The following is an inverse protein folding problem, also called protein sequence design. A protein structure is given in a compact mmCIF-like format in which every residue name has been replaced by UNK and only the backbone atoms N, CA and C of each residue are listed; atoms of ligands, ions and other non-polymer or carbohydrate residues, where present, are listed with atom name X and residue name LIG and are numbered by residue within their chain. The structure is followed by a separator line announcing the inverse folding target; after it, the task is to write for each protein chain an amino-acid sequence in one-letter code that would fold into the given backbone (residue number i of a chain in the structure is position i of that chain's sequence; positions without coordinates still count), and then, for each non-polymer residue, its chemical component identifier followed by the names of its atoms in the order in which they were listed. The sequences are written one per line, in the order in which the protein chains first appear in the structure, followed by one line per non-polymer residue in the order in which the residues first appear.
data_IF_571278832664
#
_entry.id   IF_571278832664
#
_cell.length_a   1.000
_cell.length_b   1.000
_cell.length_c   1.000
_cell.angle_alpha   90.00
_cell.angle_beta   90.00
_cell.angle_gamma   90.00
#
_symmetry.space_group_name_H-M   'P 1'
#
loop_
_entity.id
_entity.type
_entity.pdbx_description
1 polymer ?
#
# COMPACT_ATOMS: atom_id res chain seq x y z
N UNK A 1 -20.48 3.28 25.24
CA UNK A 1 -19.49 3.95 25.93
C UNK A 1 -18.58 3.49 26.27
N UNK A 2 -17.16 4.75 25.28
CA UNK A 2 -15.88 3.49 24.69
C UNK A 2 -15.13 3.95 26.72
N UNK A 3 -14.27 2.60 26.85
CA UNK A 3 -13.27 2.55 28.14
C UNK A 3 -12.27 3.84 27.73
N UNK A 4 -12.63 4.89 28.72
CA UNK A 4 -11.82 5.76 28.11
C UNK A 4 -10.44 5.80 29.36
N UNK A 5 -10.52 5.18 30.60
CA UNK A 5 -9.60 4.98 31.74
C UNK A 5 -9.27 4.08 32.38
N UNK A 6 -8.15 2.70 32.12
CA UNK A 6 -7.94 1.80 32.65
C UNK A 6 -6.51 2.14 33.66
N UNK A 7 -6.97 2.40 34.41
CA UNK A 7 -5.81 2.73 35.70
C UNK A 7 -5.08 4.30 35.60
N UNK A 8 -3.83 4.60 35.31
CA UNK A 8 -3.00 5.54 34.63
C UNK A 8 -3.18 5.74 33.14
N UNK A 9 -3.74 4.92 33.09
CA UNK A 9 -3.74 4.95 31.08
C UNK A 9 -4.81 5.46 30.84
N UNK A 10 -4.47 6.04 29.61
CA UNK A 10 -5.97 7.00 28.93
C UNK A 10 -6.06 6.14 27.37
N UNK A 11 -6.62 4.81 27.53
CA UNK A 11 -7.40 4.34 26.05
C UNK A 11 -8.30 5.23 25.56
N UNK A 12 -7.38 5.40 24.40
CA UNK A 12 -8.17 6.13 23.69
C UNK A 12 -8.71 5.07 22.20
N UNK A 13 -9.80 4.42 22.53
CA UNK A 13 -9.94 2.71 21.17
C UNK A 13 -10.17 3.39 19.79
N UNK A 14 -10.30 4.89 19.39
CA UNK A 14 -10.34 5.39 18.34
C UNK A 14 -8.82 4.87 17.71
N UNK A 15 -7.84 6.04 18.15
CA UNK A 15 -6.77 6.06 18.26
C UNK A 15 -5.76 4.81 17.59
N UNK A 16 -6.64 3.67 18.71
CA UNK A 16 -5.76 2.39 18.59
C UNK A 16 -6.05 1.62 17.15
N UNK A 17 -7.46 1.98 16.81
CA UNK A 17 -8.49 1.50 15.95
C UNK A 17 -7.38 1.74 14.35
N UNK A 18 -7.59 3.00 14.53
CA UNK A 18 -6.75 3.42 13.28
C UNK A 18 -5.20 3.38 12.88
N UNK A 19 -4.52 3.40 14.20
CA UNK A 19 -2.94 3.25 14.25
C UNK A 19 -3.14 1.51 13.91
N UNK A 20 -4.11 0.76 14.27
CA UNK A 20 -4.05 -1.00 14.10
C UNK A 20 -4.40 -1.00 12.02
N UNK A 21 -5.75 0.07 12.11
CA UNK A 21 -6.53 0.13 10.19
C UNK A 21 -4.71 0.29 9.36
N UNK A 22 -3.95 1.36 9.94
CA UNK A 22 -2.84 1.98 8.87
C UNK A 22 -2.18 0.71 8.82
N UNK A 23 -1.75 -0.03 9.98
CA UNK A 23 -0.71 -0.96 10.12
C UNK A 23 -1.18 -2.18 9.41
N UNK A 24 -2.22 -2.81 9.31
CA UNK A 24 -2.99 -3.46 8.51
C UNK A 24 -2.66 -3.78 6.99
N UNK A 25 -2.94 -2.22 6.70
CA UNK A 25 -3.40 -1.80 5.40
C UNK A 25 -2.10 -1.55 4.92
N UNK A 26 -0.66 -1.19 5.45
CA UNK A 26 0.80 -1.60 5.20
C UNK A 26 1.06 -2.83 5.39
N UNK A 27 1.02 -3.52 5.99
CA UNK A 27 1.05 -5.35 5.95
C UNK A 27 0.50 -5.87 4.39
N UNK A 28 -0.69 -5.35 4.19
CA UNK A 28 -1.24 -5.99 3.12
C UNK A 28 -0.82 -5.16 1.42
N UNK A 29 -0.32 -4.10 1.83
CA UNK A 29 0.06 -3.41 0.80
C UNK A 29 1.39 -3.86 0.35
N UNK A 30 2.52 -4.38 1.28
CA UNK A 30 3.54 -4.68 1.32
C UNK A 30 3.78 -6.43 0.70
N UNK A 31 2.44 -7.12 0.75
CA UNK A 31 2.55 -8.12 0.75
C UNK A 31 2.16 -7.95 -1.02
N UNK A 32 1.59 -7.43 -0.91
CA UNK A 32 0.63 -7.61 -2.55
C UNK A 32 2.26 -7.40 -3.86
N UNK A 33 3.07 -6.09 -3.26
CA UNK A 33 4.11 -5.61 -3.74
C UNK A 33 5.59 -6.41 -3.54
N UNK A 34 5.68 -7.31 -2.34
CA UNK A 34 6.95 -8.23 -2.59
C UNK A 34 6.84 -9.25 -3.12
N UNK A 35 6.15 -9.52 -4.34
CA UNK A 35 6.18 -11.15 -5.12
C UNK A 35 7.68 -10.66 -6.57
N UNK A 36 8.43 -11.29 -6.24
CA UNK A 36 9.38 -11.70 -7.27
C UNK A 36 8.71 -12.17 -8.28
N UNK A 37 8.12 -11.10 -9.60
CA UNK A 37 7.54 -11.80 -10.94
C UNK A 37 8.57 -12.23 -11.86
N UNK A 38 8.24 -13.13 -11.90
CA UNK A 38 8.77 -14.18 -13.46
C UNK A 38 8.43 -13.34 -14.98
N UNK A 39 9.68 -13.25 -15.27
CA UNK A 39 9.19 -12.49 -16.85
C UNK A 39 7.79 -12.36 -18.09
N UNK A 40 8.03 -14.36 -18.12
CA UNK A 40 7.14 -14.96 -18.72
C UNK A 40 5.38 -14.69 -17.87
N UNK A 41 5.36 -14.08 -16.49
CA UNK A 41 3.83 -14.27 -16.01
C UNK A 41 3.61 -12.88 -16.07
N UNK A 42 4.29 -12.02 -16.36
CA UNK A 42 4.25 -11.26 -15.71
C UNK A 42 3.26 -9.78 -16.12
N UNK A 43 2.79 -9.46 -17.31
CA UNK A 43 1.98 -9.23 -17.22
C UNK A 43 0.24 -9.89 -16.59
N UNK A 44 0.12 -10.75 -16.15
CA UNK A 44 -1.13 -11.43 -15.71
C UNK A 44 -1.13 -11.37 -14.15
N UNK A 45 0.34 -11.94 -13.64
CA UNK A 45 0.88 -11.22 -12.42
C UNK A 45 0.42 -9.33 -12.20
N UNK A 46 0.89 -8.90 -12.68
CA UNK A 46 -0.47 -7.72 -12.54
C UNK A 46 -1.47 -6.84 -12.54
N UNK A 47 -1.78 -7.80 -13.60
CA UNK A 47 -3.57 -7.43 -13.93
C UNK A 47 -3.95 -8.09 -12.81
N UNK A 48 -3.54 -9.09 -12.25
CA UNK A 48 -4.44 -9.93 -10.78
C UNK A 48 -3.94 -9.25 -9.19
N UNK A 49 -2.69 -8.55 -9.07
CA UNK A 49 -2.44 -7.78 -8.41
C UNK A 49 -2.96 -6.26 -8.43
N UNK A 50 -3.34 -6.07 -9.59
CA UNK A 50 -4.46 -4.67 -9.58
C UNK A 50 -5.83 -4.67 -9.08
N UNK A 51 -6.23 -6.10 -9.57
CA UNK A 51 -7.67 -6.60 -9.13
C UNK A 51 -7.76 -6.81 -7.43
N UNK A 52 -6.54 -7.08 -7.23
CA UNK A 52 -6.26 -7.67 -5.46
C UNK A 52 -6.40 -5.82 -4.50
N UNK A 53 -5.83 -5.21 -5.39
CA UNK A 53 -5.46 -4.14 -4.66
C UNK A 53 -7.11 -3.10 -4.87
N UNK A 54 -7.69 -3.00 -5.91
CA UNK A 54 -9.10 -2.65 -6.30
C UNK A 54 -10.04 -2.83 -5.18
N UNK A 55 -9.75 -4.38 -5.06
CA UNK A 55 -10.62 -5.14 -3.88
C UNK A 55 -9.96 -4.82 -2.50
N UNK A 56 -9.39 -4.88 -2.18
CA UNK A 56 -8.66 -4.29 -0.93
C UNK A 56 -8.81 -2.81 -0.45
N UNK A 57 -9.04 -1.99 -1.64
CA UNK A 57 -9.07 -0.55 -1.68
C UNK A 57 -10.95 -0.65 -1.19
N UNK A 58 -11.59 -1.01 -2.11
CA UNK A 58 -13.03 -0.60 -1.90
C UNK A 58 -13.57 -1.47 -0.55
N UNK A 59 -12.64 -2.92 0.54
CA UNK A 59 -12.87 -3.09 1.52
C UNK A 59 -12.57 -2.41 2.87
N UNK A 60 -11.44 -1.78 2.62
CA UNK A 60 -10.62 -0.73 2.96
C UNK A 60 -11.55 0.52 3.61
N UNK A 61 -11.74 1.18 2.39
CA UNK A 61 -12.95 2.32 2.22
C UNK A 61 -13.98 1.78 3.22
N UNK A 62 -14.91 1.19 2.64
CA UNK A 62 -15.68 0.46 3.21
C UNK A 62 -16.24 0.45 4.84
N UNK A 63 -14.58 -0.06 5.75
CA UNK A 63 -14.63 -0.38 6.97
C UNK A 63 -14.40 1.05 7.82
N UNK A 64 -13.66 1.95 6.72
CA UNK A 64 -13.15 3.42 7.05
C UNK A 64 -14.29 4.10 7.55
N UNK A 65 -15.11 3.81 6.17
CA UNK A 65 -16.78 4.87 6.71
C UNK A 65 -17.65 4.24 8.00
N UNK A 66 -17.44 2.99 8.07
CA UNK A 66 -18.32 2.54 9.15
C UNK A 66 -17.42 2.83 10.32
N UNK A 67 -16.44 3.23 10.73
CA UNK A 67 -15.47 3.63 11.82
C UNK A 67 -15.25 5.57 11.80
N UNK A 68 -15.75 6.08 10.68
CA UNK A 68 -15.95 7.59 10.89
C UNK A 68 -14.72 8.10 10.58
N UNK A 69 -13.93 7.22 9.77
CA UNK A 69 -12.39 7.73 9.50
C UNK A 69 -11.84 8.01 8.03
N UNK A 70 -11.71 9.07 8.08
CA UNK A 70 -10.80 9.26 6.50
C UNK A 70 -10.27 8.06 5.64
N UNK A 71 -10.46 7.07 5.19
CA UNK A 71 -10.23 5.86 4.64
C UNK A 71 -9.17 6.70 3.37
N UNK A 72 -9.89 7.90 2.88
CA UNK A 72 -9.26 7.68 1.17
C UNK A 72 -7.72 8.70 1.62
N UNK A 73 -7.78 9.18 2.67
CA UNK A 73 -6.68 10.16 3.10
C UNK A 73 -5.56 9.04 3.38
N UNK A 74 -5.78 8.22 4.40
CA UNK A 74 -5.04 7.24 5.18
C UNK A 74 -4.12 6.11 3.88
N UNK A 75 -5.34 5.55 2.88
CA UNK A 75 -4.96 4.96 1.61
C UNK A 75 -4.02 5.60 0.54
N UNK A 76 -4.65 6.97 0.13
CA UNK A 76 -3.38 7.96 -0.09
C UNK A 76 -1.52 7.66 0.09
N UNK A 77 -2.50 8.03 1.77
CA UNK A 77 -0.78 8.27 2.72
C UNK A 77 0.22 6.95 2.56
N UNK A 78 -0.53 6.09 2.77
CA UNK A 78 0.13 4.65 2.71
C UNK A 78 0.57 3.90 1.84
N UNK A 79 -0.49 4.20 0.53
CA UNK A 79 0.35 3.87 -1.34
C UNK A 79 1.47 4.52 -1.32
N UNK A 80 1.44 5.99 -1.12
CA UNK A 80 2.38 6.66 -1.37
C UNK A 80 3.35 6.62 -0.59
N UNK A 81 3.77 5.98 0.34
CA UNK A 81 5.12 5.70 1.43
C UNK A 81 5.80 4.46 1.04
N UNK A 82 4.27 3.49 0.46
CA UNK A 82 5.15 1.94 -0.05
C UNK A 82 5.43 1.79 -1.44
N UNK A 83 4.85 3.19 -1.78
CA UNK A 83 5.65 3.41 -3.19
C UNK A 83 6.71 4.12 -3.10
N UNK A 84 6.70 4.94 -2.27
CA UNK A 84 8.43 5.80 -2.14
C UNK A 84 9.55 4.65 -1.66
N UNK A 85 8.80 4.09 -0.52
CA UNK A 85 9.81 2.59 -0.41
C UNK A 85 10.10 1.40 -1.56
N UNK A 86 9.45 1.31 -2.30
CA UNK A 86 9.86 0.23 -3.35
C UNK A 86 10.68 0.80 -4.12
N UNK A 87 9.98 1.87 -4.97
CA UNK A 87 11.08 3.25 -5.76
C UNK A 87 12.76 3.04 -5.57
N UNK A 88 12.92 3.49 -3.97
CA UNK A 88 14.19 3.37 -3.24
C UNK A 88 14.26 2.38 -3.30
N UNK A 89 14.10 1.41 -2.90
CA UNK A 89 14.54 0.01 -3.09
C UNK A 89 15.12 -0.76 -4.05
N UNK A 90 14.20 -0.23 -5.61
CA UNK A 90 14.52 -0.42 -6.84
C UNK A 90 15.84 0.58 -7.20
N UNK A 91 16.19 1.57 -6.75
CA UNK A 91 17.19 2.44 -6.96
C UNK A 91 18.62 2.06 -6.51
N UNK A 92 18.21 2.00 -5.18
CA UNK A 92 19.71 1.41 -4.30
C UNK A 92 19.67 -0.14 -4.83
N UNK A 93 19.08 -0.82 -5.70
CA UNK A 93 19.54 -1.95 -6.45
C UNK A 93 20.30 -1.72 -7.81
N UNK A 94 19.61 -0.92 -8.49
CA UNK A 94 20.04 -0.30 -9.80
C UNK A 94 21.22 0.36 -9.45
N UNK A 95 21.40 0.73 -8.04
CA UNK A 95 23.28 1.45 -8.49
C UNK A 95 23.92 0.60 -7.57
N UNK A 96 23.79 -0.28 -7.22
CA UNK A 96 24.60 -1.64 -7.08
C UNK A 96 24.95 -2.45 -8.37
N UNK A 97 24.14 -2.80 -8.86
CA UNK A 97 24.10 -3.16 -10.05
C UNK A 97 24.46 -2.39 -11.56
N UNK A 98 25.88 -2.22 -11.66
CA UNK A 98 26.02 -1.73 -13.01
C UNK A 98 26.07 -2.25 -14.29
N UNK A 99 24.72 -2.64 -14.78
CA UNK A 99 24.08 -3.56 -16.00
C UNK A 99 22.62 -3.27 -16.26
N UNK A 100 22.44 -3.42 -18.13
CA UNK A 100 21.47 -2.71 -18.58
C UNK A 100 19.88 -2.96 -17.98
N UNK A 101 19.39 -1.59 -18.48
CA UNK A 101 18.37 -1.72 -18.04
C UNK A 101 17.23 -3.59 -17.72
N UNK A 102 16.67 -3.74 -17.04
CA UNK A 102 15.64 -5.01 -16.91
C UNK A 102 14.66 -4.31 -17.12
N UNK A 103 14.14 -5.05 -18.26
CA UNK A 103 12.33 -4.70 -18.84
C UNK A 103 11.58 -4.90 -17.57
N UNK A 104 12.19 -5.67 -16.19
CA UNK A 104 11.46 -5.73 -14.86
C UNK A 104 11.35 -4.83 -14.41
N UNK A 105 12.39 -3.60 -14.22
CA UNK A 105 11.91 -2.23 -14.02
C UNK A 105 11.45 -1.49 -14.46
N UNK A 106 11.15 -1.08 -15.83
CA UNK A 106 10.48 -0.23 -16.93
C UNK A 106 9.00 -0.56 -16.39
N UNK A 107 8.47 -1.85 -16.66
CA UNK A 107 7.17 -2.44 -16.66
C UNK A 107 6.71 -2.06 -15.07
N UNK A 108 7.46 -2.77 -13.75
CA UNK A 108 7.54 -2.00 -12.71
C UNK A 108 7.14 -0.55 -12.26
N UNK A 109 8.19 0.20 -12.90
CA UNK A 109 7.41 1.38 -12.76
C UNK A 109 6.66 2.22 -13.28
N UNK A 110 6.49 1.41 -14.14
CA UNK A 110 5.27 1.72 -14.76
C UNK A 110 3.72 1.51 -14.46
N UNK A 111 4.00 -0.02 -13.70
CA UNK A 111 3.01 -0.11 -13.13
C UNK A 111 2.82 0.66 -11.55
N UNK A 112 4.21 1.05 -10.86
CA UNK A 112 4.00 2.02 -10.02
C UNK A 112 3.81 3.37 -10.15
N UNK A 113 3.73 3.75 -11.51
CA UNK A 113 3.74 5.15 -11.81
C UNK A 113 2.26 4.67 -12.03
N UNK A 114 1.15 4.05 -12.58
CA UNK A 114 -0.23 4.04 -12.78
C UNK A 114 -0.78 4.44 -11.56
N UNK A 115 -0.02 3.03 -10.89
CA UNK A 115 -0.85 2.85 -9.22
C UNK A 115 -0.63 4.41 -8.19
N UNK A 116 0.35 5.16 -8.66
CA UNK A 116 0.09 6.71 -8.55
C UNK A 116 -0.90 7.25 -9.00
N UNK A 117 -0.86 7.08 -10.25
CA UNK A 117 -2.56 7.60 -10.99
C UNK A 117 -3.62 7.39 -10.55
N UNK A 118 -3.69 5.90 -9.12
CA UNK A 118 -4.98 5.89 -8.91
C UNK A 118 -4.67 6.65 -7.71
N UNK A 119 -4.09 7.65 -6.89
CA UNK A 119 -3.92 8.34 -5.74
C UNK A 119 -4.63 9.20 -6.62
N UNK A 120 -5.14 10.03 -7.57
CA UNK A 120 -5.39 11.23 -7.77
C UNK A 120 -7.17 11.07 -7.57
N UNK A 121 -7.96 12.00 -6.40
CA UNK A 121 -9.14 12.14 -6.51
C UNK A 121 -10.10 12.72 -7.46
N UNK A 122 -10.72 12.02 -8.22
CA UNK A 122 -12.16 12.33 -8.86
C UNK A 122 -12.99 11.92 -8.17
#
# INVERSE_FOLDING_TARGET
MCLSKLGQVEITPGNMLYDGLKQELRLKLKHVFSGVIPTNIFFNVLKQQREELDKLRKTFLFVCQQIGINGVQVWQTELSTITIDALNSCFSRFTSEKQSVPLKSTAFNAFILKMLQFTDPT
#
